data_IF_848059186440
#
_entry.id   IF_848059186440
#
_cell.length_a   1.000
_cell.length_b   1.000
_cell.length_c   1.000
_cell.angle_alpha   90.00
_cell.angle_beta   90.00
_cell.angle_gamma   90.00
#
_symmetry.space_group_name_H-M   'P 1'
#
loop_
_entity.id
_entity.type
_entity.pdbx_description
1 polymer ?
#
# COMPACT_ATOMS: atom_id res chain seq x y z
N UNK A 1 -14.44 42.79 3.68
CA UNK A 1 -14.33 41.39 2.57
C UNK A 1 -14.13 41.65 1.46
N UNK A 2 -13.07 41.90 0.95
CA UNK A 2 -13.32 42.07 -0.86
C UNK A 2 -12.00 42.74 -1.91
N UNK A 3 -10.57 42.93 -0.99
CA UNK A 3 -9.82 43.64 -1.32
C UNK A 3 -8.20 42.44 -1.84
N UNK A 4 -9.03 41.71 -1.00
CA UNK A 4 -7.17 40.68 -1.11
C UNK A 4 -7.89 39.34 -2.38
N UNK A 5 -9.27 39.61 -3.28
CA UNK A 5 -9.53 38.58 -4.32
C UNK A 5 -9.29 39.31 -5.36
N UNK A 6 -9.10 40.44 -5.38
CA UNK A 6 -8.70 41.50 -6.83
C UNK A 6 -7.48 41.22 -7.13
N UNK A 7 -6.32 41.24 -5.78
CA UNK A 7 -4.58 40.76 -6.18
C UNK A 7 -4.26 39.97 -6.44
N UNK A 8 -5.07 38.38 -6.51
CA UNK A 8 -4.99 37.49 -6.59
C UNK A 8 -4.81 36.65 -8.45
N UNK A 9 -6.19 37.94 -9.19
CA UNK A 9 -5.99 37.55 -10.38
C UNK A 9 -5.22 38.58 -11.24
N UNK A 10 -4.43 39.68 -10.59
CA UNK A 10 -3.58 40.38 -11.45
C UNK A 10 -2.25 39.71 -11.64
N UNK A 11 -1.90 39.18 -10.84
CA UNK A 11 -0.55 38.44 -11.20
C UNK A 11 -0.66 36.91 -12.31
N UNK A 12 -2.01 36.31 -12.31
CA UNK A 12 -1.93 35.41 -12.83
C UNK A 12 -2.03 35.96 -14.72
N UNK A 13 -1.89 36.90 -15.53
CA UNK A 13 -1.75 37.21 -15.98
C UNK A 13 -0.57 38.05 -16.96
N UNK A 14 0.23 38.39 -16.13
CA UNK A 14 1.57 39.05 -15.98
C UNK A 14 2.64 37.71 -16.48
N UNK A 15 2.62 36.41 -16.09
CA UNK A 15 3.51 35.49 -16.30
C UNK A 15 2.90 34.27 -17.69
N UNK A 16 1.94 34.77 -18.42
CA UNK A 16 1.81 33.83 -19.50
C UNK A 16 2.40 33.81 -20.34
N UNK A 17 3.22 34.64 -20.95
CA UNK A 17 3.53 34.80 -22.29
C UNK A 17 5.30 34.51 -22.46
N UNK A 18 6.09 33.93 -21.28
CA UNK A 18 7.42 34.11 -21.38
C UNK A 18 8.18 31.96 -21.19
N UNK A 19 6.77 31.41 -20.77
CA UNK A 19 7.48 30.44 -20.39
C UNK A 19 7.19 28.81 -20.85
N UNK A 20 6.77 29.51 -22.16
CA UNK A 20 6.55 28.06 -23.10
C UNK A 20 7.83 27.56 -24.00
N UNK A 21 9.22 27.19 -23.45
CA UNK A 21 10.05 25.99 -24.26
C UNK A 21 11.15 25.99 -23.38
N UNK A 22 11.27 26.36 -21.56
CA UNK A 22 12.17 25.47 -21.04
C UNK A 22 11.59 24.55 -20.29
N UNK A 23 10.09 24.17 -20.09
CA UNK A 23 9.83 23.10 -19.43
C UNK A 23 10.05 21.88 -20.39
N UNK A 24 10.13 21.50 -21.36
CA UNK A 24 10.62 20.73 -21.92
C UNK A 24 11.54 19.62 -22.27
N UNK A 25 12.45 20.53 -21.65
CA UNK A 25 13.93 20.07 -21.74
C UNK A 25 14.22 18.98 -20.38
N UNK A 26 13.95 19.14 -18.99
CA UNK A 26 13.72 19.04 -17.87
C UNK A 26 12.96 17.29 -17.30
N UNK A 27 11.98 17.28 -17.84
CA UNK A 27 11.16 15.59 -17.95
C UNK A 27 11.81 14.21 -18.09
N UNK A 28 12.94 14.56 -19.86
CA UNK A 28 13.32 13.51 -20.42
C UNK A 28 14.27 13.08 -18.98
N UNK A 29 15.17 13.70 -18.45
CA UNK A 29 16.60 13.22 -18.16
C UNK A 29 15.95 12.30 -16.31
N UNK A 30 14.94 12.90 -15.92
CA UNK A 30 14.59 12.47 -14.71
C UNK A 30 13.79 11.15 -14.90
N UNK A 31 13.03 10.55 -16.00
CA UNK A 31 12.48 9.28 -16.16
C UNK A 31 13.63 8.47 -16.42
N UNK A 32 14.82 8.48 -17.21
CA UNK A 32 15.90 7.69 -17.28
C UNK A 32 16.65 7.19 -16.27
N UNK A 33 16.36 8.13 -14.94
CA UNK A 33 17.37 7.69 -13.85
C UNK A 33 16.47 6.88 -12.66
N UNK A 34 15.41 6.62 -13.25
CA UNK A 34 13.85 6.13 -11.98
C UNK A 34 13.73 4.90 -13.04
N UNK A 35 14.07 4.19 -14.36
CA UNK A 35 14.41 3.17 -14.63
C UNK A 35 15.20 2.35 -14.68
N UNK A 36 16.90 3.14 -14.31
CA UNK A 36 17.83 2.13 -14.23
C UNK A 36 17.47 2.00 -12.51
N UNK A 37 17.62 2.23 -11.76
CA UNK A 37 17.30 2.63 -10.79
C UNK A 37 16.16 1.09 -10.25
N UNK A 38 15.34 0.98 -11.06
CA UNK A 38 14.31 -0.08 -10.81
C UNK A 38 15.21 -1.45 -11.30
N UNK A 39 15.74 -1.06 -12.48
CA UNK A 39 16.38 -2.47 -13.26
C UNK A 39 17.53 -3.00 -12.65
N UNK A 40 18.05 -1.88 -11.33
CA UNK A 40 18.79 -2.47 -10.79
C UNK A 40 18.65 -3.68 -9.26
N UNK A 41 17.94 -2.89 -8.96
CA UNK A 41 16.95 -3.62 -7.60
C UNK A 41 15.88 -4.36 -7.96
N UNK A 42 15.20 -4.88 -9.24
CA UNK A 42 13.91 -5.59 -9.41
C UNK A 42 14.69 -6.59 -10.74
N UNK A 43 15.39 -6.77 -10.85
CA UNK A 43 15.96 -7.28 -12.59
C UNK A 43 15.40 -6.47 -13.66
N UNK A 44 15.39 -7.24 -14.70
CA UNK A 44 14.94 -6.51 -16.12
C UNK A 44 13.10 -7.11 -16.08
N UNK A 45 12.55 -6.41 -16.04
CA UNK A 45 10.66 -6.96 -16.24
C UNK A 45 10.35 -7.24 -17.29
N UNK A 46 11.62 -7.57 -18.59
CA UNK A 46 11.00 -8.25 -19.68
C UNK A 46 11.19 -10.02 -19.84
N UNK A 47 11.77 -10.37 -18.82
CA UNK A 47 11.24 -11.56 -18.09
C UNK A 47 10.10 -12.04 -18.06
N UNK A 48 9.04 -11.21 -18.48
CA UNK A 48 7.48 -11.85 -17.60
C UNK A 48 7.12 -12.79 -18.53
N UNK A 49 8.04 -14.35 -17.56
CA UNK A 49 7.17 -15.61 -17.57
C UNK A 49 5.95 -15.38 -17.55
N UNK A 50 4.79 -15.75 -18.68
CA UNK A 50 3.60 -15.76 -18.80
C UNK A 50 3.37 -16.27 -17.38
N UNK A 51 3.08 -15.07 -16.26
CA UNK A 51 2.37 -15.90 -15.76
C UNK A 51 0.64 -16.68 -15.07
N UNK A 52 0.75 -17.95 -15.21
CA UNK A 52 -0.31 -18.46 -15.65
C UNK A 52 -1.30 -17.91 -14.73
N UNK A 53 -2.64 -17.62 -14.99
CA UNK A 53 -3.81 -16.77 -14.34
C UNK A 53 -4.17 -18.03 -13.21
N UNK A 54 -4.00 -17.14 -11.92
CA UNK A 54 -4.67 -17.92 -10.53
C UNK A 54 -6.21 -18.86 -10.70
N UNK A 55 -6.14 -19.94 -10.71
CA UNK A 55 -6.96 -20.77 -10.66
C UNK A 55 -8.04 -20.10 -10.01
N UNK A 56 -8.81 -20.32 -10.24
CA UNK A 56 -10.49 -19.83 -9.50
C UNK A 56 -10.44 -20.52 -8.46
N UNK A 57 -9.70 -19.93 -7.15
CA UNK A 57 -9.11 -20.24 -5.64
C UNK A 57 -11.11 -20.15 -5.06
N UNK A 58 -11.42 -21.05 -4.53
CA UNK A 58 -12.48 -21.38 -3.69
C UNK A 58 -11.72 -19.86 -2.73
N UNK A 59 -12.53 -18.81 -2.63
CA UNK A 59 -11.95 -17.50 -1.79
C UNK A 59 -12.23 -17.95 -0.25
N UNK A 60 -11.26 -18.14 0.35
CA UNK A 60 -10.93 -17.96 1.20
C UNK A 60 -11.24 -16.50 1.83
N UNK A 61 -12.81 -16.09 2.58
CA UNK A 61 -13.28 -15.45 2.97
C UNK A 61 -13.56 -15.16 4.68
N UNK A 62 -12.65 -14.20 5.14
CA UNK A 62 -13.16 -13.94 6.95
C UNK A 62 -13.68 -12.54 6.80
N UNK A 63 -14.67 -12.56 7.71
CA UNK A 63 -15.15 -11.55 7.93
C UNK A 63 -15.13 -10.52 9.78
N UNK A 64 -14.62 -9.75 9.88
CA UNK A 64 -14.23 -9.07 11.30
C UNK A 64 -14.59 -7.66 11.15
N UNK A 65 -13.59 -7.41 12.49
CA UNK A 65 -13.88 -6.03 12.76
C UNK A 65 -12.18 -5.25 12.90
N UNK A 66 -11.81 -4.44 12.05
CA UNK A 66 -10.61 -3.98 12.49
C UNK A 66 -10.49 -3.40 13.82
N UNK A 67 -9.51 -3.87 14.86
CA UNK A 67 -9.84 -3.75 16.04
C UNK A 67 -8.54 -2.46 16.23
N UNK A 68 -7.28 -2.81 15.44
CA UNK A 68 -5.69 -2.43 15.58
C UNK A 68 -5.00 -2.45 14.56
N UNK A 69 -4.44 -1.33 14.57
CA UNK A 69 -3.31 -1.13 13.68
C UNK A 69 -1.94 -1.30 13.82
N UNK A 70 -0.69 -2.36 13.98
CA UNK A 70 0.11 -1.81 14.86
C UNK A 70 1.41 -1.17 14.04
N UNK A 71 1.78 -1.84 12.45
CA UNK A 71 2.28 -1.31 11.49
C UNK A 71 1.71 -1.31 9.83
N UNK A 72 2.33 -1.05 9.10
CA UNK A 72 1.64 -0.72 7.54
C UNK A 72 1.86 -2.04 6.59
N UNK A 73 2.30 -3.50 7.28
CA UNK A 73 2.18 -4.53 6.69
C UNK A 73 1.05 -5.68 7.41
N UNK A 74 0.28 -5.13 8.25
CA UNK A 74 -0.47 -5.87 9.05
C UNK A 74 -1.25 -5.01 9.85
N UNK A 75 -2.71 -5.70 10.10
CA UNK A 75 -3.81 -5.25 10.81
C UNK A 75 -4.17 -6.55 11.74
N UNK A 76 -4.91 -5.95 12.78
CA UNK A 76 -5.54 -7.20 13.84
C UNK A 76 -6.97 -6.96 13.51
N UNK A 77 -7.43 -8.11 13.48
CA UNK A 77 -8.59 -8.47 12.90
C UNK A 77 -9.63 -8.81 14.34
N UNK A 78 -10.46 -8.34 14.63
CA UNK A 78 -11.32 -9.34 15.97
C UNK A 78 -12.47 -9.74 15.16
N UNK A 79 -12.51 -10.83 15.60
CA UNK A 79 -13.77 -11.93 14.88
C UNK A 79 -14.60 -12.18 15.99
N UNK A 80 -15.63 -11.89 15.72
CA UNK A 80 -16.87 -11.77 16.60
C UNK A 80 -17.25 -12.89 16.58
N UNK A 81 -17.24 -14.28 15.89
CA UNK A 81 -17.69 -14.96 15.78
C UNK A 81 -16.59 -16.14 16.70
N UNK A 82 -16.82 -16.73 17.82
CA UNK A 82 -16.37 -17.24 18.57
C UNK A 82 -16.37 -18.51 17.96
N UNK A 83 -16.59 -19.28 17.08
CA UNK A 83 -16.69 -20.79 16.03
C UNK A 83 -15.88 -20.37 15.35
N UNK A 84 -15.95 -19.12 14.48
CA UNK A 84 -14.61 -19.66 13.46
C UNK A 84 -13.51 -18.86 14.44
N UNK A 85 -13.08 -17.85 15.03
CA UNK A 85 -12.11 -17.67 15.56
C UNK A 85 -11.52 -18.89 16.46
N UNK A 86 -11.84 -19.84 16.69
CA UNK A 86 -11.41 -21.00 17.72
C UNK A 86 -10.77 -21.86 16.42
N UNK A 87 -11.06 -21.95 14.94
CA UNK A 87 -10.49 -22.30 13.95
C UNK A 87 -9.30 -22.19 13.76
N UNK A 88 -8.56 -20.58 13.83
CA UNK A 88 -7.33 -20.03 13.86
C UNK A 88 -6.38 -20.39 15.24
N UNK A 89 -7.07 -20.51 16.22
CA UNK A 89 -6.28 -21.11 17.79
C UNK A 89 -5.33 -21.71 17.37
N UNK A 90 -5.49 -23.06 16.47
CA UNK A 90 -4.69 -23.86 16.32
C UNK A 90 -3.68 -23.60 14.92
N UNK A 91 -3.99 -23.08 13.82
CA UNK A 91 -3.73 -22.93 12.73
C UNK A 91 -2.54 -21.53 13.06
N UNK A 92 -2.76 -20.30 13.51
CA UNK A 92 -1.99 -19.24 14.15
C UNK A 92 -0.64 -19.94 14.84
N UNK A 93 0.47 -19.46 14.49
CA UNK A 93 1.43 -18.96 15.70
C UNK A 93 0.88 -17.62 16.77
N UNK A 94 1.43 -17.80 17.76
CA UNK A 94 1.15 -17.27 19.23
C UNK A 94 1.38 -15.56 18.82
N UNK A 95 1.66 -15.21 17.61
CA UNK A 95 2.32 -13.69 17.89
C UNK A 95 1.57 -13.42 16.05
N UNK A 96 0.57 -14.36 16.10
CA UNK A 96 -0.60 -14.13 14.99
C UNK A 96 -2.12 -13.44 15.90
N UNK A 97 -2.14 -14.23 16.98
CA UNK A 97 -3.57 -14.79 17.89
C UNK A 97 -3.38 -13.28 19.54
N UNK A 98 -4.48 -13.01 19.28
CA UNK A 98 -4.87 -12.05 20.60
C UNK A 98 -5.90 -13.14 21.07
N UNK A 99 -6.05 -14.35 22.25
CA UNK A 99 -6.56 -14.89 22.73
C UNK A 99 -7.24 -13.88 23.11
N UNK A 100 -7.16 -13.10 24.41
CA UNK A 100 -8.17 -12.37 25.02
C UNK A 100 -9.20 -11.73 24.54
N UNK A 101 -8.63 -10.81 23.21
CA UNK A 101 -9.63 -10.15 22.95
C UNK A 101 -10.27 -11.18 21.09
N UNK A 102 -10.30 -11.76 21.06
CA UNK A 102 -10.48 -12.48 19.84
C UNK A 102 -9.93 -12.06 18.70
N UNK A 103 -8.54 -11.27 18.27
CA UNK A 103 -8.04 -10.90 17.40
C UNK A 103 -7.34 -11.85 16.94
N UNK A 104 -7.44 -12.04 15.00
CA UNK A 104 -6.28 -12.88 14.23
C UNK A 104 -5.09 -11.25 13.57
N UNK A 105 -4.53 -11.54 13.45
CA UNK A 105 -2.93 -10.82 12.70
C UNK A 105 -2.81 -11.21 11.37
N UNK A 106 -3.55 -10.23 10.46
CA UNK A 106 -3.44 -10.55 9.07
C UNK A 106 -2.32 -9.47 8.31
N UNK A 107 -2.15 -10.11 7.55
CA UNK A 107 -0.46 -9.52 6.95
C UNK A 107 -1.28 -9.14 5.45
N UNK A 108 -1.01 -7.83 4.72
CA UNK A 108 -1.20 -7.43 3.30
C UNK A 108 -0.27 -8.44 2.34
N UNK A 109 -0.90 -8.64 1.41
CA UNK A 109 -0.48 -9.50 0.56
C UNK A 109 -0.13 -8.70 -0.94
N UNK A 110 1.05 -8.24 -1.62
CA UNK A 110 1.19 -7.33 -2.78
C UNK A 110 2.12 -5.70 -2.07
N UNK A 111 2.46 -5.90 -1.06
CA UNK A 111 2.51 -4.32 -0.43
C UNK A 111 4.09 -4.63 0.48
N UNK A 112 5.01 -3.61 0.25
CA UNK A 112 6.17 -3.81 0.93
C UNK A 112 6.23 -2.33 1.17
N UNK A 113 6.11 -2.02 2.65
CA UNK A 113 6.69 -0.52 3.05
C UNK A 113 8.06 -0.41 3.21
N UNK A 114 8.67 -1.57 2.53
CA UNK A 114 10.73 -1.47 2.83
C UNK A 114 10.77 -0.18 1.80
N UNK A 115 11.52 0.73 2.37
CA UNK A 115 12.27 1.92 2.13
C UNK A 115 13.95 0.68 1.36
N UNK A 116 14.68 2.08 0.97
CA UNK A 116 15.91 1.76 0.78
C UNK A 116 16.92 1.66 1.90
N UNK A 117 17.86 0.75 1.99
CA UNK A 117 19.02 0.83 3.00
C UNK A 117 19.73 2.36 3.02
N UNK A 118 19.07 3.21 2.08
CA UNK A 118 19.63 4.69 2.34
C UNK A 118 19.16 5.67 3.33
N UNK A 119 18.01 5.25 3.26
CA UNK A 119 17.18 6.14 4.43
C UNK A 119 17.38 6.05 6.10
N UNK A 120 18.07 4.65 6.41
CA UNK A 120 18.28 4.15 7.65
C UNK A 120 16.99 3.69 8.16
N UNK A 121 17.70 3.44 9.27
CA UNK A 121 16.86 2.53 10.17
C UNK A 121 15.48 2.93 10.93
N UNK A 122 16.07 4.55 11.56
CA UNK A 122 15.50 5.19 12.17
C UNK A 122 14.01 5.59 11.46
N UNK A 123 14.69 6.65 10.53
CA UNK A 123 13.61 6.87 9.15
C UNK A 123 12.10 5.85 8.73
N UNK A 124 12.75 4.67 8.50
CA UNK A 124 12.20 3.75 8.09
C UNK A 124 10.88 2.74 9.26
N UNK A 125 11.42 2.85 10.27
CA UNK A 125 10.14 2.91 11.69
C UNK A 125 9.79 4.23 11.79
N UNK A 126 10.08 5.17 11.95
CA UNK A 126 9.15 6.27 11.30
C UNK A 126 8.40 6.42 10.53
N UNK A 127 8.27 5.97 9.39
CA UNK A 127 7.67 5.98 8.44
C UNK A 127 6.57 4.77 8.40
N UNK A 128 6.99 3.85 8.84
CA UNK A 128 6.22 2.51 8.89
C UNK A 128 5.17 2.76 9.89
N UNK A 129 5.44 3.72 11.31
CA UNK A 129 4.32 4.06 12.55
C UNK A 129 3.63 5.00 11.70
N UNK A 130 3.76 5.93 10.91
CA UNK A 130 3.13 7.02 10.41
C UNK A 130 2.28 6.42 9.31
N UNK A 131 2.83 5.61 8.55
CA UNK A 131 1.59 4.94 7.74
C UNK A 131 0.31 4.31 8.76
N UNK A 132 1.07 3.41 9.95
CA UNK A 132 0.12 2.80 10.09
C UNK A 132 -0.96 3.70 11.12
N UNK A 133 -0.54 4.73 11.64
CA UNK A 133 -1.30 5.72 12.37
C UNK A 133 -2.62 6.56 11.44
N UNK A 134 -2.03 6.95 10.21
CA UNK A 134 -2.78 7.43 9.21
C UNK A 134 -4.05 6.19 8.67
N UNK A 135 -3.39 5.05 8.73
CA UNK A 135 -4.77 3.97 8.30
C UNK A 135 -5.43 3.46 9.77
N UNK A 136 -4.95 4.21 10.58
CA UNK A 136 -5.98 3.84 11.99
C UNK A 136 -6.58 4.82 12.07
N UNK A 137 -6.29 6.10 11.79
CA UNK A 137 -7.74 7.26 11.98
C UNK A 137 -8.60 6.41 10.98
N UNK A 138 -8.60 6.40 9.54
CA UNK A 138 -9.47 5.69 8.97
C UNK A 138 -10.47 4.95 8.58
N UNK A 139 -9.60 3.84 9.11
CA UNK A 139 -10.33 2.18 9.19
C UNK A 139 -10.33 1.55 10.54
N UNK A 140 -9.86 2.12 11.65
CA UNK A 140 -10.23 1.83 12.75
C UNK A 140 -11.82 1.26 13.46
N UNK A 141 -11.71 0.45 13.66
CA UNK A 141 -13.41 -0.10 14.09
C UNK A 141 -14.42 -0.05 13.08
N UNK A 142 -13.91 -0.31 11.86
CA UNK A 142 -14.59 -1.12 11.03
C UNK A 142 -14.21 -2.14 10.23
N UNK A 143 -16.12 -2.49 9.74
CA UNK A 143 -16.00 -3.94 9.16
C UNK A 143 -15.28 -4.30 8.02
N UNK A 144 -14.52 -5.33 7.99
CA UNK A 144 -13.26 -5.75 7.06
C UNK A 144 -13.72 -7.02 6.68
N UNK A 145 -14.14 -7.22 5.02
CA UNK A 145 -13.85 -8.39 4.71
C UNK A 145 -12.23 -8.86 3.78
N UNK A 146 -11.82 -10.17 4.17
CA UNK A 146 -10.03 -10.40 3.91
C UNK A 146 -10.45 -11.33 3.41
N UNK A 147 -9.63 -11.67 1.92
CA UNK A 147 -9.79 -12.53 0.78
C UNK A 147 -8.32 -13.40 1.05
N UNK A 148 -8.15 -14.31 2.01
CA UNK A 148 -6.87 -14.54 2.36
C UNK A 148 -5.99 -15.88 2.00
N UNK A 149 -5.32 -16.20 1.80
CA UNK A 149 -4.03 -17.65 2.11
C UNK A 149 -3.68 -17.44 3.29
N UNK A 150 -4.03 -19.01 3.55
CA UNK A 150 -3.00 -19.18 5.05
C UNK A 150 -1.89 -19.97 4.69
N UNK A 151 -0.40 -19.14 4.97
CA UNK A 151 0.81 -19.81 5.20
C UNK A 151 1.27 -20.28 5.56
N UNK A 152 1.69 -21.82 5.83
CA UNK A 152 2.03 -23.12 6.77
C UNK A 152 3.26 -22.65 6.71
N UNK A 153 3.89 -22.04 6.20
CA UNK A 153 5.93 -21.96 6.42
C UNK A 153 5.76 -20.97 7.62
N UNK A 154 4.30 -19.79 7.83
CA UNK A 154 4.90 -18.69 8.40
C UNK A 154 3.74 -18.66 9.63
N UNK A 155 2.71 -19.91 9.21
CA UNK A 155 1.28 -19.71 10.43
C UNK A 155 1.05 -18.66 10.93
N UNK A 156 0.80 -17.93 9.32
CA UNK A 156 -0.17 -16.72 9.42
C UNK A 156 -1.05 -16.67 8.18
N UNK A 157 -1.60 -15.29 8.42
CA UNK A 157 -3.04 -15.07 7.26
C UNK A 157 -2.20 -14.06 6.26
N UNK A 158 -2.13 -14.05 5.19
CA UNK A 158 -1.88 -12.88 4.26
C UNK A 158 -2.96 -12.82 3.27
N UNK A 159 -3.19 -11.83 3.48
CA UNK A 159 -4.79 -11.51 2.56
C UNK A 159 -4.91 -9.84 2.03
N UNK A 160 -5.75 -9.79 1.17
CA UNK A 160 -6.30 -8.43 0.57
C UNK A 160 -7.70 -7.91 1.64
N UNK A 161 -7.44 -6.71 2.18
CA UNK A 161 -8.51 -6.46 2.91
C UNK A 161 -8.99 -5.34 2.67
N UNK A 162 -11.29 -5.82 2.97
CA UNK A 162 -11.58 -4.39 2.08
C UNK A 162 -12.37 -4.10 3.22
N UNK A 163 -12.71 -2.41 3.07
CA UNK A 163 -14.05 -2.25 4.45
C UNK A 163 -14.57 -1.30 3.25
N UNK A 164 -15.79 -1.72 3.13
CA UNK A 164 -16.76 -1.82 2.40
C UNK A 164 -16.40 -1.65 0.52
N UNK A 165 -16.34 -0.73 -0.35
CA UNK A 165 -15.79 -0.75 -1.46
C UNK A 165 -14.28 -0.44 -1.41
N UNK A 166 -13.95 -0.05 -0.61
CA UNK A 166 -11.97 0.19 -0.47
C UNK A 166 -11.09 -0.87 -0.54
N UNK A 167 -10.32 -1.06 -0.91
CA UNK A 167 -9.41 -2.04 -0.97
C UNK A 167 -8.19 -1.60 -0.12
N UNK A 168 -7.76 -1.89 1.18
CA UNK A 168 -7.14 -0.93 1.80
C UNK A 168 -5.37 -1.11 1.23
N UNK A 169 -5.08 -2.27 0.56
CA UNK A 169 -4.06 -2.92 0.18
C UNK A 169 -3.90 -2.08 -0.44
N UNK A 170 -4.44 -1.62 -1.95
CA UNK A 170 -4.66 -0.45 -2.90
C UNK A 170 -4.64 1.28 -2.24
N UNK A 171 -4.83 1.41 -1.22
CA UNK A 171 -5.25 2.52 -0.67
C UNK A 171 -3.69 2.95 -0.02
N UNK A 172 -2.86 2.00 0.42
CA UNK A 172 -1.42 2.00 0.79
C UNK A 172 -0.93 2.10 -0.38
N UNK A 173 -0.42 1.67 -1.32
CA UNK A 173 0.01 1.89 -2.19
C UNK A 173 -0.65 2.95 -3.08
N UNK A 174 -1.73 3.70 -3.24
CA UNK A 174 -1.79 4.94 -3.43
C UNK A 174 -1.71 6.04 -2.80
N UNK A 175 -1.64 6.02 -1.62
CA UNK A 175 -0.72 6.68 -0.53
C UNK A 175 0.53 6.91 -0.25
N UNK A 176 1.01 6.25 -1.17
CA UNK A 176 2.81 5.93 -1.24
C UNK A 176 3.22 5.66 0.20
N UNK A 177 2.46 4.94 1.33
CA UNK A 177 2.96 4.06 2.13
C UNK A 177 3.41 2.87 2.10
N UNK A 178 3.45 2.21 0.93
CA UNK A 178 3.84 0.72 0.17
C UNK A 178 4.12 0.88 -1.02
N UNK A 179 5.19 -0.19 -0.66
CA UNK A 179 5.39 -0.07 -2.91
C UNK A 179 4.66 -1.72 -2.75
N UNK A 180 4.12 -1.35 -4.46
CA UNK A 180 3.33 -2.65 -4.92
C UNK A 180 4.78 -3.84 -5.25
N UNK A 181 4.31 -4.95 -4.51
CA UNK A 181 5.24 -6.11 -4.39
C UNK A 181 4.55 -6.93 -5.34
N UNK A 182 4.47 -7.65 -6.92
CA UNK A 182 4.36 -8.63 -7.53
C UNK A 182 5.24 -9.74 -6.86
N UNK A 183 4.34 -10.70 -6.76
CA UNK A 183 4.79 -11.40 -6.50
C UNK A 183 4.81 -13.26 -7.53
N UNK A 184 4.81 -13.90 -7.49
CA UNK A 184 5.49 -15.19 -8.40
C UNK A 184 4.28 -15.30 -9.51
N UNK A 185 2.60 -15.05 -8.90
CA UNK A 185 1.38 -14.93 -9.48
C UNK A 185 0.92 -13.31 -9.87
N UNK A 186 0.03 -13.16 -10.73
CA UNK A 186 -0.78 -12.25 -10.53
C UNK A 186 -1.65 -11.62 -10.15
N UNK A 187 -1.76 -11.23 -9.56
CA UNK A 187 -3.15 -10.98 -8.74
C UNK A 187 -5.12 -10.65 -9.53
N UNK A 188 -5.78 -10.88 -9.23
CA UNK A 188 -6.84 -10.34 -9.82
C UNK A 188 -6.68 -8.79 -10.13
N UNK A 189 -6.79 -8.21 -8.96
CA UNK A 189 -6.36 -7.02 -8.71
C UNK A 189 -5.21 -5.70 -9.23
N UNK A 190 -4.42 -7.17 -10.04
CA UNK A 190 -3.10 -6.35 -10.86
C UNK A 190 -3.28 -4.85 -10.95
N UNK A 191 -4.17 -4.83 -12.57
CA UNK A 191 -3.91 -3.69 -12.73
C UNK A 191 -4.40 -2.36 -11.54
N UNK A 192 -5.26 -2.45 -10.57
CA UNK A 192 -5.78 -1.57 -9.42
C UNK A 192 -4.65 -1.10 -8.91
N UNK A 193 -3.82 -2.33 -8.45
CA UNK A 193 -2.48 -1.98 -7.51
C UNK A 193 -1.47 -1.44 -8.41
N UNK A 194 -1.21 -1.21 -9.64
CA UNK A 194 -0.15 -1.06 -10.27
C UNK A 194 -0.90 0.76 -10.62
N UNK A 195 -1.91 0.95 -11.11
CA UNK A 195 -2.47 2.49 -11.44
C UNK A 195 -2.26 2.67 -9.87
N UNK A 196 -2.60 2.10 -8.70
CA UNK A 196 -2.04 2.68 -8.00
C UNK A 196 -1.26 3.37 -7.51
N UNK A 197 0.18 2.82 -7.45
CA UNK A 197 1.33 2.70 -7.71
C UNK A 197 1.91 3.91 -8.53
N UNK A 198 1.23 4.10 -9.63
CA UNK A 198 1.62 5.03 -11.07
C UNK A 198 0.75 6.73 -10.32
N UNK A 199 -0.06 6.12 -9.63
CA UNK A 199 -0.99 7.55 -9.37
C UNK A 199 0.19 8.24 -7.99
N UNK A 200 0.75 7.35 -7.10
CA UNK A 200 1.27 7.71 -6.24
C UNK A 200 2.96 8.35 -6.04
N UNK A 201 3.07 7.47 -7.38
CA UNK A 201 4.39 8.03 -8.11
C UNK A 201 4.31 9.87 -9.09
N UNK A 202 3.16 9.87 -9.67
CA UNK A 202 3.02 11.36 -10.41
C UNK A 202 2.65 12.24 -9.43
N UNK A 203 1.94 12.00 -8.09
CA UNK A 203 1.66 13.03 -7.22
C UNK A 203 2.75 12.97 -6.24
N UNK A 204 3.94 12.36 -6.23
CA UNK A 204 5.15 12.14 -5.50
C UNK A 204 4.98 11.89 -4.26
N UNK A 205 3.84 11.10 -3.46
CA UNK A 205 3.37 11.18 -2.19
C UNK A 205 4.12 9.85 -1.35
N UNK A 206 4.16 9.98 -0.01
CA UNK A 206 4.89 9.23 0.66
C UNK A 206 6.15 8.76 0.17
N UNK A 207 6.24 7.24 -0.30
CA UNK A 207 7.82 6.98 -0.92
C UNK A 207 8.31 7.57 -2.11
N UNK A 208 7.37 8.39 -2.77
CA UNK A 208 7.38 8.79 -3.93
C UNK A 208 7.99 10.03 -4.10
N UNK A 209 8.01 10.69 -2.74
CA UNK A 209 8.28 11.92 -2.83
C UNK A 209 9.73 12.28 -2.85
N UNK A 210 10.44 13.52 -3.76
CA UNK A 210 11.75 14.01 -4.46
C UNK A 210 12.94 13.45 -3.30
N UNK A 211 12.61 13.98 -2.02
CA UNK A 211 13.35 14.40 -1.05
C UNK A 211 14.11 12.55 -0.34
N UNK A 212 13.37 11.53 -1.04
CA UNK A 212 13.70 10.61 -0.32
C UNK A 212 13.87 9.55 -2.12
N UNK A 213 14.08 9.99 -2.92
CA UNK A 213 14.95 9.25 -4.07
C UNK A 213 16.10 9.79 -4.02
#
# INVERSE_FOLDING_TARGET
>A
MSFYRILLMAIFFLFGSLGGQILEVRAEEGFFKTETIRQKLFGRMDDRKKLKPLRTVSENILIGVMSRVTDSESVWIRIENRSEYRKWTFKLSKKNLNLSRQEVRVWFKYVSPKLSISHGKEYNEWFRKKAAFEMQKIFYNRQVRINYDFSEKLFRLDGMVWTGDTNINVWLIRNGWSFYLLGNETPPEHEELLAAENEAKQLQVGLWQAELQ
#
